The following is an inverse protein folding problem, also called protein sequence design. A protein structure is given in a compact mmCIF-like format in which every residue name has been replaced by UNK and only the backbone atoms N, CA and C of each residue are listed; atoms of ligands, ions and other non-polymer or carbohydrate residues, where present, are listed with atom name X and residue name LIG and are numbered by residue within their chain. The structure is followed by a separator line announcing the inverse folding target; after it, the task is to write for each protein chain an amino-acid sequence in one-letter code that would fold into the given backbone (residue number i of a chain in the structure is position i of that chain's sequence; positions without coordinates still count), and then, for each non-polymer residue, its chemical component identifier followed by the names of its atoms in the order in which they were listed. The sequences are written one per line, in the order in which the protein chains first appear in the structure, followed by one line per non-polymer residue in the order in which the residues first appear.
data_IF_281484911488
#
_entry.id   IF_281484911488
#
_cell.length_a   1.000
_cell.length_b   1.000
_cell.length_c   1.000
_cell.angle_alpha   90.00
_cell.angle_beta   90.00
_cell.angle_gamma   90.00
#
_symmetry.space_group_name_H-M   'P 1'
#
loop_
_entity.id
_entity.type
_entity.pdbx_description
1 polymer ?
#
# COMPACT_ATOMS: atom_id res chain seq x y z
N UNK A 1 7.34 -10.96 12.78
CA UNK A 1 6.02 -11.38 13.31
C UNK A 1 4.81 -11.02 12.31
N UNK A 2 3.72 -11.81 12.50
CA UNK A 2 3.32 -11.74 11.01
C UNK A 2 1.94 -10.32 11.61
N UNK A 3 1.19 -9.94 10.54
CA UNK A 3 0.51 -8.86 10.88
C UNK A 3 -0.59 -9.07 11.04
N UNK A 4 -0.93 -8.43 11.87
CA UNK A 4 -2.56 -8.58 12.57
C UNK A 4 -3.63 -8.89 11.79
N UNK A 5 -4.37 -9.26 12.41
CA UNK A 5 -5.81 -9.09 11.12
C UNK A 5 -6.48 -7.46 11.59
N UNK A 6 -6.38 -6.85 12.73
CA UNK A 6 -6.75 -5.67 12.84
C UNK A 6 -6.38 -4.73 12.31
N UNK A 7 -5.06 -4.56 12.15
CA UNK A 7 -4.20 -3.65 11.31
C UNK A 7 -4.54 -3.23 9.69
N UNK A 8 -5.02 -5.25 9.36
CA UNK A 8 -5.01 -5.33 7.91
C UNK A 8 -6.48 -4.98 7.63
N UNK A 9 -7.19 -4.72 8.51
CA UNK A 9 -9.03 -4.26 8.30
C UNK A 9 -8.88 -2.86 8.55
N UNK A 10 -8.05 -1.96 9.26
CA UNK A 10 -7.79 -0.76 9.70
C UNK A 10 -7.44 -0.07 8.85
N UNK A 11 -6.36 -0.72 7.86
CA UNK A 11 -5.41 0.14 6.56
C UNK A 11 -6.55 -0.04 5.35
N UNK A 12 -7.33 -1.36 4.87
CA UNK A 12 -8.25 -1.63 4.34
C UNK A 12 -9.50 -0.18 4.49
N UNK A 13 -10.07 -0.26 5.18
CA UNK A 13 -11.02 0.34 5.51
C UNK A 13 -10.87 1.86 5.45
N UNK A 14 -9.31 2.49 5.64
CA UNK A 14 -8.98 3.75 5.32
C UNK A 14 -8.84 3.99 3.71
N UNK A 15 -8.52 3.35 2.87
CA UNK A 15 -8.14 2.91 1.39
C UNK A 15 -9.06 2.98 1.14
N UNK A 16 -10.47 2.19 1.54
CA UNK A 16 -11.82 2.18 0.74
C UNK A 16 -12.72 3.15 1.39
N UNK A 17 -12.50 4.07 2.44
CA UNK A 17 -13.67 4.95 3.09
C UNK A 17 -13.27 6.33 2.19
N UNK A 18 -12.52 6.48 1.26
CA UNK A 18 -12.97 7.56 0.35
C UNK A 18 -12.13 7.09 -1.19
N UNK A 19 -13.29 6.63 -2.15
CA UNK A 19 -12.82 6.69 -3.37
C UNK A 19 -12.88 7.52 -4.23
N UNK A 20 -11.81 7.79 -5.33
CA UNK A 20 -11.65 8.87 -5.92
C UNK A 20 -12.30 8.10 -7.43
N UNK A 21 -12.20 9.25 -8.37
CA UNK A 21 -12.82 8.95 -9.47
C UNK A 21 -12.69 7.97 -10.52
N UNK A 22 -11.42 7.05 -9.84
CA UNK A 22 -11.20 5.95 -10.16
C UNK A 22 -11.94 4.80 -10.10
N UNK A 23 -12.12 4.97 -8.54
CA UNK A 23 -13.10 4.04 -7.81
C UNK A 23 -12.63 2.67 -7.25
N UNK A 24 -10.97 2.63 -7.19
CA UNK A 24 -10.89 1.64 -7.23
C UNK A 24 -10.52 1.07 -5.53
N UNK A 25 -11.14 -0.36 -5.60
CA UNK A 25 -11.40 -0.98 -4.53
C UNK A 25 -9.56 -1.67 -3.90
N UNK A 26 -9.42 -1.06 -2.87
CA UNK A 26 -8.34 -2.12 -2.36
C UNK A 26 -8.84 -2.91 -1.56
N UNK A 27 -7.97 -4.54 -1.83
CA UNK A 27 -8.28 -5.58 -1.55
C UNK A 27 -6.58 -6.26 -0.79
N UNK A 28 -6.12 -7.26 -0.13
CA UNK A 28 -5.46 -7.93 0.35
C UNK A 28 -5.36 -9.23 0.09
N UNK A 29 -4.27 -10.09 -0.03
CA UNK A 29 -4.04 -11.49 -0.39
C UNK A 29 -2.69 -11.58 0.72
N UNK A 30 -3.21 -12.52 1.62
CA UNK A 30 -2.31 -13.01 2.68
C UNK A 30 -1.24 -13.84 2.11
N UNK A 31 -0.10 -13.66 2.74
CA UNK A 31 0.91 -14.56 2.13
C UNK A 31 1.89 -14.54 3.21
N UNK A 32 2.22 -15.65 3.72
CA UNK A 32 3.29 -16.03 4.59
C UNK A 32 2.83 -15.12 5.92
N UNK A 33 1.72 -15.29 6.36
CA UNK A 33 1.54 -14.31 7.55
C UNK A 33 1.59 -13.20 7.67
N UNK A 34 1.72 -12.11 6.38
CA UNK A 34 1.68 -10.75 6.05
C UNK A 34 0.55 -10.62 5.04
N UNK A 35 0.66 -9.10 4.56
CA UNK A 35 -0.75 -8.79 3.36
C UNK A 35 -0.37 -8.26 2.58
N UNK A 36 -0.54 -8.73 1.08
CA UNK A 36 -0.28 -8.25 -0.14
C UNK A 36 -1.04 -7.18 -0.25
N UNK A 37 -1.03 -5.81 -0.85
CA UNK A 37 -2.33 -5.32 -1.19
C UNK A 37 -2.02 -4.76 -2.63
N UNK A 38 -3.53 -4.78 -3.36
CA UNK A 38 -4.55 -4.51 -4.64
C UNK A 38 -4.74 -3.36 -4.64
N UNK A 39 -5.06 -2.79 -5.84
CA UNK A 39 -5.58 -1.67 -6.38
C UNK A 39 -5.89 -1.98 -7.67
N UNK A 40 -7.25 -2.32 -8.44
CA UNK A 40 -7.46 -1.96 -9.60
C UNK A 40 -6.21 -4.01 -10.21
N UNK A 41 -5.91 -4.60 -9.84
CA UNK A 41 -5.29 -5.71 -10.41
C UNK A 41 -3.80 -5.46 -10.45
N UNK A 42 -3.33 -4.31 -9.77
CA UNK A 42 -2.03 -4.27 -9.34
C UNK A 42 -1.93 -3.91 -8.25
N UNK A 43 -0.30 -4.25 -7.85
CA UNK A 43 0.52 -4.51 -6.21
C UNK A 43 0.68 -3.54 -6.17
N UNK A 44 0.82 -2.60 -4.82
CA UNK A 44 1.16 -1.24 -4.75
C UNK A 44 1.50 -1.14 -3.45
N UNK A 45 1.93 -2.26 -2.74
CA UNK A 45 2.18 -2.02 -1.56
C UNK A 45 1.68 -3.38 -0.74
N UNK A 46 2.28 -3.42 0.18
CA UNK A 46 1.72 -4.38 1.52
C UNK A 46 1.68 -3.89 3.10
N UNK A 47 1.37 -5.04 3.54
CA UNK A 47 1.11 -5.28 5.07
C UNK A 47 2.27 -5.74 6.05
N UNK A 48 3.37 -5.33 6.32
CA UNK A 48 4.62 -6.41 6.69
C UNK A 48 4.61 -5.74 8.42
N UNK A 49 4.81 -6.81 9.37
CA UNK A 49 4.81 -6.45 10.41
C UNK A 49 4.25 -5.25 11.17
N UNK A 50 2.77 -5.35 10.86
CA UNK A 50 1.99 -3.99 11.37
C UNK A 50 2.16 -2.79 10.93
N UNK A 51 2.99 -2.85 9.48
CA UNK A 51 3.52 -1.13 9.13
C UNK A 51 2.95 -1.28 7.69
N UNK A 52 2.78 -0.36 7.37
CA UNK A 52 1.80 -0.29 5.88
C UNK A 52 3.12 0.36 4.94
N UNK A 53 3.72 -0.51 3.76
CA UNK A 53 4.82 -0.25 2.75
C UNK A 53 4.27 -0.23 1.39
N UNK A 54 4.73 0.73 1.16
CA UNK A 54 4.23 1.19 -0.42
C UNK A 54 5.21 1.32 -1.48
N UNK A 55 4.84 0.50 -2.45
CA UNK A 55 6.36 0.62 -3.67
C UNK A 55 6.40 2.57 -3.58
N UNK A 56 8.12 1.95 -3.94
CA UNK A 56 8.94 3.73 -3.88
C UNK A 56 8.62 4.04 -5.23
N UNK A 57 7.61 4.04 -6.21
CA UNK A 57 7.41 4.74 -7.47
C UNK A 57 7.57 6.61 -7.57
N UNK A 58 7.74 6.60 -8.37
CA UNK A 58 8.32 8.53 -8.26
C UNK A 58 7.36 9.19 -7.58
N UNK A 59 5.88 9.34 -7.94
CA UNK A 59 4.71 9.44 -7.29
C UNK A 59 4.42 9.50 -5.93
N UNK A 60 4.68 8.01 -5.27
CA UNK A 60 4.54 8.25 -4.07
C UNK A 60 6.08 8.78 -3.07
N UNK A 61 7.20 9.03 -3.94
CA UNK A 61 7.93 9.60 -3.13
C UNK A 61 7.64 10.79 -3.18
N UNK A 62 7.25 11.06 -4.36
CA UNK A 62 6.61 13.01 -4.09
C UNK A 62 5.98 13.42 -3.27
N UNK A 63 5.05 12.79 -3.08
CA UNK A 63 3.90 12.74 -1.48
C UNK A 63 4.38 12.43 -0.72
N UNK A 64 5.07 11.55 -0.64
CA UNK A 64 6.00 11.09 0.82
C UNK A 64 7.31 11.19 0.74
N UNK A 65 7.78 12.86 0.73
CA UNK A 65 9.26 13.47 0.80
C UNK A 65 9.64 12.47 1.75
N UNK A 66 9.39 13.02 2.97
CA UNK A 66 9.92 11.94 4.25
C UNK A 66 10.04 10.94 4.54
N UNK A 67 9.51 10.20 4.11
CA UNK A 67 8.86 8.37 4.05
C UNK A 67 10.84 8.05 4.30
N UNK A 68 10.67 6.84 4.39
CA UNK A 68 11.77 6.34 4.96
C UNK A 68 11.80 4.60 4.04
N UNK A 69 12.56 4.65 3.65
CA UNK A 69 12.49 3.57 3.15
C UNK A 69 12.74 2.19 4.02
N UNK A 70 12.06 1.11 4.13
CA UNK A 70 12.33 -0.12 4.98
C UNK A 70 12.27 -1.00 4.26
N UNK A 71 12.69 -2.36 4.45
CA UNK A 71 12.60 -3.71 4.15
C UNK A 71 11.43 -4.27 4.44
N UNK A 72 9.90 -5.04 3.60
CA UNK A 72 9.72 -5.51 4.22
C UNK A 72 10.06 -7.04 4.98
N UNK A 73 10.99 -7.76 4.24
CA UNK A 73 11.22 -8.74 4.96
C UNK A 73 12.82 -8.67 4.13
N UNK A 74 13.59 -9.45 4.94
CA UNK A 74 15.22 -9.44 4.69
C UNK A 74 14.88 -10.19 3.46
N UNK A 75 16.18 -9.58 2.37
CA UNK A 75 16.69 -9.73 1.22
C UNK A 75 15.42 -9.06 0.11
N UNK A 76 14.36 -8.21 0.66
CA UNK A 76 13.37 -7.46 -0.02
C UNK A 76 14.05 -6.31 -0.58
N UNK A 77 13.47 -5.92 -1.71
CA UNK A 77 13.28 -4.51 -2.21
C UNK A 77 12.93 -3.34 -1.04
N UNK A 78 13.45 -2.23 -0.90
CA UNK A 78 13.07 -1.23 0.40
C UNK A 78 11.92 -1.06 -0.54
N UNK A 79 10.71 -0.43 0.61
CA UNK A 79 9.32 0.43 0.50
C UNK A 79 9.48 1.65 1.08
N UNK A 80 8.74 1.90 0.96
CA UNK A 80 8.34 3.46 1.63
C UNK A 80 7.53 3.30 3.10
N UNK A 81 7.56 3.73 4.15
CA UNK A 81 6.68 3.43 5.17
C UNK A 81 6.16 4.69 5.29
N UNK A 82 4.52 4.35 5.41
CA UNK A 82 3.31 5.08 5.21
C UNK A 82 3.19 5.62 6.82
N UNK A 83 3.60 6.33 7.46
CA UNK A 83 3.38 6.43 9.14
C UNK A 83 2.23 6.70 9.67
N UNK A 84 1.81 6.57 10.79
CA UNK A 84 0.41 6.48 11.59
C UNK A 84 -0.59 7.90 11.21
N UNK A 85 0.14 8.73 10.98
CA UNK A 85 -0.75 9.93 10.65
C UNK A 85 -0.69 10.61 9.50
N UNK A 86 -0.47 9.75 8.35
CA UNK A 86 -0.32 9.50 7.46
C UNK A 86 -1.67 8.67 7.41
N UNK A 87 -1.54 7.70 7.69
CA UNK A 87 -3.25 6.54 7.45
C UNK A 87 -4.31 6.67 8.08
N UNK A 88 -4.20 7.65 9.41
CA UNK A 88 -5.21 8.27 9.63
C UNK A 88 -6.08 9.59 8.71
N UNK A 89 -5.05 9.69 7.70
CA UNK A 89 -5.73 11.25 6.72
C UNK A 89 -6.16 10.12 5.33
N UNK A 90 -7.17 9.51 5.66
CA UNK A 90 -7.59 8.36 4.23
C UNK A 90 -7.93 9.85 3.00
N UNK A 91 -7.82 10.41 3.08
CA UNK A 91 -7.87 11.72 1.47
C UNK A 91 -6.52 11.93 0.88
N UNK A 92 -5.25 11.81 2.07
CA UNK A 92 -3.97 11.15 1.56
C UNK A 92 -3.85 10.03 0.91
N UNK A 93 -4.41 9.03 1.48
CA UNK A 93 -3.90 7.63 1.07
C UNK A 93 -4.79 7.42 -0.52
N UNK A 94 -6.24 8.20 -0.61
CA UNK A 94 -6.50 8.09 -1.75
C UNK A 94 -5.93 8.95 -3.04
N UNK A 95 -5.50 10.20 -2.85
CA UNK A 95 -4.66 10.52 -3.63
C UNK A 95 -3.23 10.03 -3.92
N UNK A 96 -2.97 9.50 -2.83
CA UNK A 96 -1.47 8.50 -2.97
C UNK A 96 -1.95 7.71 -3.78
N UNK A 97 -2.45 6.49 -3.89
CA UNK A 97 -2.89 5.39 -4.80
C UNK A 97 -3.20 6.09 -6.11
N UNK A 98 -4.05 6.85 -6.58
CA UNK A 98 -4.48 7.55 -7.40
C UNK A 98 -3.19 7.75 -8.32
N UNK A 99 -2.50 8.30 -7.21
CA UNK A 99 -1.01 8.92 -8.06
C UNK A 99 -0.56 7.75 -8.50
N UNK A 100 0.07 6.78 -7.83
CA UNK A 100 0.82 5.50 -7.39
C UNK A 100 0.32 4.89 -9.09
N UNK A 101 -1.21 4.58 -8.93
CA UNK A 101 -1.59 3.73 -10.10
C UNK A 101 -0.90 4.09 -11.33
N UNK A 102 -0.63 4.74 -12.46
CA UNK A 102 0.06 4.89 -13.65
C UNK A 102 1.15 4.28 -13.85
N UNK A 103 1.91 4.55 -12.40
CA UNK A 103 3.63 4.17 -12.01
C UNK A 103 3.72 2.64 -12.11
N UNK A 104 2.86 2.21 -11.66
CA UNK A 104 2.72 0.92 -11.18
C UNK A 104 2.65 -0.32 -12.54
N UNK A 105 3.42 -1.61 -12.42
CA UNK A 105 3.22 -2.32 -13.20
C UNK A 105 1.97 -2.93 -13.08
N UNK A 106 1.16 -3.53 -14.31
CA UNK A 106 0.25 -4.45 -14.26
C UNK A 106 0.58 -5.78 -13.78
N UNK A 107 -0.38 -5.91 -12.98
CA UNK A 107 -0.43 -7.51 -12.29
C UNK A 107 -0.17 -8.77 -13.82
N UNK A 108 0.80 -9.24 -13.59
CA UNK A 108 1.02 -10.46 -14.38
C UNK A 108 -0.35 -11.18 -14.08
N UNK A 109 -0.73 -11.48 -15.59
CA UNK A 109 -1.77 -12.02 -15.77
C UNK A 109 -1.58 -13.71 -16.27
N UNK A 110 -2.15 -14.42 -15.51
CA UNK A 110 -2.18 -16.16 -15.99
C UNK A 110 -2.83 -16.09 -17.43
N UNK A 111 -1.89 -16.24 -18.47
CA UNK A 111 -2.41 -16.59 -19.44
C UNK A 111 -2.81 -18.20 -19.68
#
# INVERSE_FOLDING_TARGET
MPSSKKFRDYILAQFNDKLLDGGFRVTTRKMMGEYILYADGKIFGGIYDDRLLVKPVAAAKAMLPDAKLQLPYDGAKPMLRVVAEQIADNGLLARLLDAMLPELPAAKKKK
#
